data_IF_932030221802
#
_entry.id   IF_932030221802
#
_cell.length_a   1.000
_cell.length_b   1.000
_cell.length_c   1.000
_cell.angle_alpha   90.00
_cell.angle_beta   90.00
_cell.angle_gamma   90.00
#
_symmetry.space_group_name_H-M   'P 1'
#
loop_
_entity.id
_entity.type
_entity.pdbx_description
1 polymer ?
#
# COMPACT_ATOMS: atom_id res chain seq x y z
N UNK A 1 11.72 -8.96 4.10
CA UNK A 1 12.67 -8.22 5.11
C UNK A 1 11.77 -7.94 5.54
N UNK A 2 12.67 -8.30 6.95
CA UNK A 2 12.38 -8.20 7.90
C UNK A 2 12.78 -6.87 9.21
N UNK A 3 12.38 -6.02 9.49
CA UNK A 3 12.15 -4.74 10.13
C UNK A 3 11.50 -4.15 11.32
N UNK A 4 12.23 -3.78 12.35
CA UNK A 4 12.38 -3.43 13.59
C UNK A 4 11.26 -2.31 13.69
N UNK A 5 10.31 -2.39 14.50
CA UNK A 5 9.66 -1.11 14.67
C UNK A 5 10.35 -0.18 15.15
N UNK A 6 9.61 1.29 14.52
CA UNK A 6 10.58 2.61 14.60
C UNK A 6 11.89 2.36 13.87
N UNK A 7 12.39 1.84 12.68
CA UNK A 7 13.74 1.89 12.00
C UNK A 7 13.28 2.14 10.49
N UNK A 8 14.27 1.97 9.91
CA UNK A 8 14.61 2.77 8.72
C UNK A 8 15.55 1.60 8.05
N UNK A 9 14.97 1.59 6.74
CA UNK A 9 15.85 0.36 5.97
C UNK A 9 15.52 1.10 4.12
N UNK A 10 17.19 1.06 3.73
CA UNK A 10 17.28 1.29 2.20
C UNK A 10 17.35 0.15 1.87
N UNK A 11 16.24 0.18 0.26
CA UNK A 11 16.04 -0.69 -0.75
C UNK A 11 16.66 0.10 -1.71
N UNK A 12 17.65 -0.08 -2.53
CA UNK A 12 18.08 0.00 -3.78
C UNK A 12 17.83 -1.39 -5.06
N UNK A 13 16.77 -0.87 -6.11
CA UNK A 13 16.35 -1.69 -6.86
C UNK A 13 17.11 -1.51 -7.80
N UNK A 14 17.85 -0.39 -8.30
CA UNK A 14 18.40 0.25 -9.78
C UNK A 14 19.57 -0.19 -10.05
N UNK A 15 20.44 -1.24 -8.78
CA UNK A 15 21.31 -1.78 -9.20
C UNK A 15 21.56 -2.90 -9.91
N UNK A 16 20.11 -3.89 -9.98
CA UNK A 16 19.73 -4.95 -10.54
C UNK A 16 18.59 -5.06 -11.69
N UNK A 17 17.92 -3.56 -11.51
CA UNK A 17 16.55 -3.26 -12.36
C UNK A 17 16.62 -2.16 -13.41
N UNK A 18 16.96 -2.48 -14.60
CA UNK A 18 16.80 -1.06 -15.37
C UNK A 18 15.52 -0.65 -15.34
N UNK A 19 13.90 -1.48 -15.27
CA UNK A 19 12.88 -1.22 -15.32
C UNK A 19 12.05 -2.12 -14.30
N UNK A 20 11.11 -1.62 -13.36
CA UNK A 20 10.53 -2.37 -12.54
C UNK A 20 9.05 -1.91 -12.16
N UNK A 21 8.05 -3.06 -11.86
CA UNK A 21 6.77 -2.19 -11.53
C UNK A 21 6.20 -3.74 -10.60
N UNK A 22 6.26 -3.14 -9.19
CA UNK A 22 6.23 -4.03 -8.40
C UNK A 22 5.49 -3.30 -7.03
N UNK A 23 6.12 -3.84 -5.62
CA UNK A 23 4.61 -3.51 -4.59
C UNK A 23 5.53 -3.51 -3.38
N UNK A 24 5.35 -3.30 -2.52
CA UNK A 24 5.34 -3.32 -0.72
C UNK A 24 4.25 -3.17 -0.38
N UNK A 25 4.29 -4.45 0.50
CA UNK A 25 3.02 -4.89 1.74
C UNK A 25 3.61 -4.94 3.51
N UNK A 26 2.69 -5.08 3.89
CA UNK A 26 3.33 -5.27 5.22
C UNK A 26 2.84 -6.68 5.54
N UNK A 27 4.07 -7.56 6.10
CA UNK A 27 4.07 -9.13 6.29
C UNK A 27 4.61 -9.39 7.76
N UNK A 28 4.42 -10.66 7.88
CA UNK A 28 4.41 -11.26 8.70
C UNK A 28 5.72 -12.66 8.39
N UNK A 29 6.18 -13.15 9.60
CA UNK A 29 6.66 -14.25 9.79
C UNK A 29 6.50 -15.39 8.15
N UNK A 30 4.50 -15.65 8.29
CA UNK A 30 4.74 -16.42 7.50
C UNK A 30 4.60 -16.19 6.14
N UNK A 31 4.71 -14.91 5.39
CA UNK A 31 5.29 -14.15 4.40
C UNK A 31 6.39 -15.28 3.56
N UNK A 32 7.12 -15.90 4.45
CA UNK A 32 8.68 -16.84 3.85
C UNK A 32 8.28 -17.95 3.78
N UNK A 33 6.88 -18.75 3.83
CA UNK A 33 7.06 -19.74 3.14
C UNK A 33 6.71 -19.94 1.87
N UNK A 34 6.42 -19.06 0.84
CA UNK A 34 6.85 -19.77 -0.65
C UNK A 34 5.16 -19.17 -1.13
N UNK A 35 4.51 -18.90 -0.29
CA UNK A 35 2.78 -18.53 -0.91
C UNK A 35 2.75 -16.77 -1.08
N UNK A 36 1.36 -16.64 -1.39
CA UNK A 36 1.01 -15.51 -1.65
C UNK A 36 0.06 -14.46 -0.92
N UNK A 37 0.82 -14.08 -0.18
CA UNK A 37 -0.40 -13.07 1.10
C UNK A 37 -0.62 -12.23 0.97
N UNK A 38 -1.46 -11.85 -0.62
CA UNK A 38 -1.76 -10.33 -0.93
C UNK A 38 -2.46 -9.54 -0.47
N UNK A 39 -3.08 -9.88 1.04
CA UNK A 39 -4.54 -9.22 1.40
C UNK A 39 -3.45 -7.80 2.77
N UNK A 40 -3.62 -6.95 2.30
CA UNK A 40 -2.84 -5.62 2.52
C UNK A 40 -3.05 -4.53 1.62
N UNK A 41 -2.73 -3.33 2.45
CA UNK A 41 -2.45 -1.98 2.10
C UNK A 41 -1.15 -1.96 1.31
N UNK A 42 -0.64 -1.97 0.03
CA UNK A 42 0.30 -1.77 -0.66
C UNK A 42 0.45 -0.37 -1.23
N UNK A 43 2.34 -0.04 -1.31
CA UNK A 43 2.95 1.05 -2.03
C UNK A 43 3.29 0.41 -2.95
N UNK A 44 3.24 1.13 -4.08
CA UNK A 44 3.25 0.51 -5.46
C UNK A 44 3.78 1.81 -5.96
N UNK A 45 4.98 0.84 -7.07
CA UNK A 45 5.76 1.84 -7.62
C UNK A 45 6.43 1.17 -8.94
N UNK A 46 6.87 2.34 -9.60
CA UNK A 46 7.31 2.02 -11.45
C UNK A 46 7.92 2.54 -11.79
N UNK A 47 8.98 1.97 -12.54
CA UNK A 47 9.64 3.19 -13.48
C UNK A 47 9.75 2.01 -15.16
N UNK A 48 9.86 2.85 -16.11
CA UNK A 48 10.70 2.09 -17.23
C UNK A 48 11.63 2.65 -17.55
N UNK A 49 12.37 4.13 -17.08
CA UNK A 49 13.38 4.48 -17.51
C UNK A 49 13.78 4.98 -15.98
N UNK A 50 14.86 4.94 -15.60
CA UNK A 50 15.32 5.39 -14.15
C UNK A 50 16.04 6.94 -14.41
N UNK A 51 15.88 7.99 -13.66
CA UNK A 51 15.30 8.14 -12.71
C UNK A 51 13.76 8.67 -12.28
N UNK A 52 12.92 8.57 -13.29
CA UNK A 52 12.00 8.72 -13.38
C UNK A 52 10.80 7.68 -12.62
N UNK A 53 10.24 8.40 -11.54
CA UNK A 53 9.59 6.61 -10.80
C UNK A 53 8.50 7.19 -10.46
N UNK A 54 6.98 6.49 -10.94
CA UNK A 54 5.78 6.80 -9.90
C UNK A 54 5.81 5.73 -9.18
N UNK A 55 4.85 6.43 -8.20
CA UNK A 55 4.70 5.88 -6.87
C UNK A 55 3.32 6.27 -6.57
N UNK A 56 2.37 5.45 -5.60
CA UNK A 56 1.48 5.14 -5.06
C UNK A 56 1.17 4.40 -3.55
N UNK A 57 -0.52 4.62 -3.23
CA UNK A 57 -0.68 3.64 -1.95
C UNK A 57 -1.74 3.35 -2.28
N UNK A 58 -2.23 2.01 -2.60
CA UNK A 58 -3.28 0.77 -2.63
C UNK A 58 -3.98 0.53 -1.70
N UNK A 59 -5.53 0.16 -1.70
CA UNK A 59 -6.21 -0.42 -1.26
C UNK A 59 -7.28 -1.62 -1.57
N UNK A 60 -6.48 -1.42 -3.17
CA UNK A 60 -7.66 -2.57 -3.84
C UNK A 60 -7.95 -4.00 -3.78
N UNK A 61 -6.68 -4.30 -2.92
CA UNK A 61 -6.29 -5.86 -2.84
C UNK A 61 -6.60 -6.17 -0.92
N UNK A 62 -6.79 -4.72 -0.06
CA UNK A 62 -7.24 -5.30 1.26
C UNK A 62 -6.79 -3.75 1.54
N UNK A 63 -6.90 -3.76 3.24
CA UNK A 63 -6.46 -2.49 4.07
C UNK A 63 -5.80 -3.23 5.38
N UNK A 64 -4.50 -3.53 5.60
CA UNK A 64 -4.25 -4.10 6.91
C UNK A 64 -3.71 -2.86 7.72
N UNK A 65 -3.87 -1.65 7.41
CA UNK A 65 -3.30 -0.16 7.90
C UNK A 65 -2.88 1.11 6.99
N UNK A 66 -2.46 1.66 7.44
CA UNK A 66 -2.49 3.42 6.85
C UNK A 66 -0.79 3.29 6.59
N UNK A 67 -0.75 3.60 5.15
CA UNK A 67 0.63 4.23 5.24
C UNK A 67 0.80 5.36 4.16
N UNK A 68 1.79 5.85 4.39
CA UNK A 68 2.53 7.22 3.87
C UNK A 68 3.49 6.79 2.74
N UNK A 69 3.38 6.98 1.46
CA UNK A 69 4.24 7.61 0.38
C UNK A 69 4.54 8.95 -0.25
N UNK A 70 5.82 9.26 -0.04
CA UNK A 70 6.05 10.50 -0.50
C UNK A 70 7.51 10.41 -1.74
N UNK A 71 7.50 11.17 -2.25
CA UNK A 71 8.69 11.74 -3.55
C UNK A 71 9.50 12.02 -2.56
N UNK A 72 10.86 12.18 -2.34
CA UNK A 72 11.83 13.14 -1.95
C UNK A 72 12.32 14.10 -2.82
N UNK A 73 11.40 14.42 -3.65
CA UNK A 73 11.93 15.73 -4.44
C UNK A 73 11.04 17.16 -3.66
N UNK A 74 11.25 17.98 -4.02
CA UNK A 74 10.90 19.08 -3.15
C UNK A 74 9.36 19.27 -3.73
N UNK A 75 8.54 19.67 -2.33
CA UNK A 75 7.13 20.14 -2.37
C UNK A 75 6.00 19.45 -3.29
N UNK A 76 6.76 17.62 -3.30
CA UNK A 76 5.76 16.67 -3.70
C UNK A 76 4.49 16.11 -2.58
N UNK A 77 3.39 16.06 -3.32
CA UNK A 77 2.11 15.92 -2.10
C UNK A 77 2.22 14.46 -1.31
N UNK A 78 2.26 13.97 -0.34
CA UNK A 78 2.08 12.52 -0.17
C UNK A 78 1.00 12.27 -0.06
N UNK A 79 1.05 10.83 -0.39
CA UNK A 79 0.08 10.04 -1.00
C UNK A 79 0.06 8.82 0.55
N UNK A 80 -1.14 8.52 0.36
CA UNK A 80 -1.50 7.30 1.30
C UNK A 80 -2.94 8.00 2.36
N UNK A 81 -2.47 7.90 3.48
CA UNK A 81 -3.30 8.00 4.92
C UNK A 81 -2.96 7.33 6.47
N UNK A 82 -3.74 8.60 6.79
CA UNK A 82 -2.38 8.14 8.52
C UNK A 82 -3.72 7.71 9.67
N UNK A 83 -5.19 7.36 9.19
CA UNK A 83 -5.45 6.93 10.13
C UNK A 83 -5.97 5.76 9.97
N UNK A 84 -6.33 4.98 10.91
CA UNK A 84 -6.87 3.26 10.80
C UNK A 84 -8.32 3.60 10.87
N UNK A 85 -8.79 2.68 10.08
CA UNK A 85 -10.15 2.38 9.50
C UNK A 85 -10.79 1.37 9.56
N UNK A 86 -9.95 0.74 9.98
CA UNK A 86 -10.30 -1.26 10.27
C UNK A 86 -11.23 -0.81 11.55
N UNK A 87 -11.02 -1.03 12.71
CA UNK A 87 -11.81 -0.41 13.84
C UNK A 87 -13.40 0.22 13.54
N UNK A 88 -13.68 1.11 12.35
CA UNK A 88 -14.52 1.76 12.38
C UNK A 88 -15.64 0.81 11.27
N UNK A 89 -14.71 0.22 10.92
CA UNK A 89 -15.41 -0.60 9.49
C UNK A 89 -16.57 -1.16 10.03
N UNK A 90 -18.02 -2.04 9.44
CA UNK A 90 -18.89 -3.01 9.51
C UNK A 90 -18.23 -4.44 9.62
N UNK A 91 -19.14 -4.82 10.24
CA UNK A 91 -17.63 -6.66 10.25
C UNK A 91 -17.91 -7.17 9.71
N UNK A 92 -18.89 -7.21 7.93
CA UNK A 92 -19.09 -7.83 7.20
C UNK A 92 -17.57 -7.23 5.99
N UNK A 93 -17.54 -5.69 6.36
CA UNK A 93 -16.04 -5.36 5.44
C UNK A 93 -14.86 -5.73 5.74
N UNK A 94 -14.41 -6.47 7.10
CA UNK A 94 -14.07 -7.16 7.76
C UNK A 94 -12.66 -8.06 7.76
N UNK A 95 -11.80 -9.29 7.37
CA UNK A 95 -11.15 -9.85 7.03
C UNK A 95 -9.67 -10.18 7.92
N UNK A 96 -9.78 -11.63 8.54
CA UNK A 96 -8.42 -12.39 9.20
C UNK A 96 -7.46 -12.53 8.16
N UNK A 97 -6.28 -11.65 8.06
CA UNK A 97 -5.31 -12.26 7.27
C UNK A 97 -4.88 -13.87 7.86
N UNK A 98 -3.89 -14.52 7.12
CA UNK A 98 -3.59 -15.70 7.30
C UNK A 98 -2.32 -15.46 8.82
N UNK A 99 -1.96 -14.49 9.21
CA UNK A 99 -1.53 -14.18 9.90
C UNK A 99 -2.20 -14.04 11.40
N UNK A 100 -3.53 -14.65 11.54
CA UNK A 100 -5.03 -13.68 12.31
C UNK A 100 -5.00 -12.13 12.46
N UNK A 101 -4.29 -11.37 11.66
CA UNK A 101 -3.92 -9.92 11.97
C UNK A 101 -5.80 -9.30 11.13
N UNK A 102 -6.25 -8.37 11.63
CA UNK A 102 -7.59 -7.95 11.10
C UNK A 102 -7.40 -6.57 9.95
N UNK A 103 -8.15 -7.68 8.75
CA UNK A 103 -7.82 -6.11 7.50
C UNK A 103 -9.61 -5.96 6.95
N UNK A 104 -9.20 -5.54 6.44
CA UNK A 104 -10.50 -5.38 5.23
C UNK A 104 -10.44 -5.60 4.13
N UNK A 105 -11.59 -6.30 3.52
CA UNK A 105 -11.86 -7.19 2.35
C UNK A 105 -10.91 -6.23 1.37
N UNK A 106 -10.71 -6.70 0.25
CA UNK A 106 -10.09 -5.78 -1.55
C UNK A 106 -11.83 -5.19 -1.97
N UNK A 107 -11.22 -3.96 -2.00
CA UNK A 107 -12.01 -3.09 -2.97
C UNK A 107 -11.89 -3.24 -4.16
N UNK A 108 -11.29 -4.01 -4.96
CA UNK A 108 -11.14 -3.73 -6.60
C UNK A 108 -10.57 -5.55 -6.78
N UNK A 109 -10.55 -7.00 -6.28
CA UNK A 109 -9.88 -7.75 -6.45
C UNK A 109 -10.96 -8.72 -7.00
N UNK A 110 -10.79 -9.10 -8.26
CA UNK A 110 -11.64 -10.50 -8.60
C UNK A 110 -12.80 -10.74 -7.99
N UNK A 111 -13.77 -9.76 -8.66
CA UNK A 111 -15.07 -10.05 -7.87
C UNK A 111 -15.18 -9.10 -6.14
N UNK A 112 -14.93 -8.10 -6.25
CA UNK A 112 -14.85 -7.18 -5.26
C UNK A 112 -15.97 -7.31 -4.23
N UNK A 113 -15.78 -6.54 -3.01
CA UNK A 113 -16.82 -6.58 -2.05
C UNK A 113 -17.22 -5.02 -2.31
N UNK A 114 -18.62 -4.58 -2.51
CA UNK A 114 -19.10 -4.00 -2.71
C UNK A 114 -19.08 -2.74 -1.66
N UNK A 115 -19.56 -3.87 -0.54
CA UNK A 115 -19.96 -2.94 0.94
C UNK A 115 -18.24 -2.17 1.49
N UNK A 116 -17.36 -2.80 1.23
CA UNK A 116 -16.10 -2.19 1.32
C UNK A 116 -15.33 -1.21 0.70
N UNK A 117 -15.84 -1.75 -0.24
CA UNK A 117 -15.87 -0.46 -1.67
C UNK A 117 -16.36 0.93 -0.88
N UNK A 118 -17.74 1.24 -0.83
CA UNK A 118 -18.24 1.94 -0.73
C UNK A 118 -17.76 2.64 0.90
N UNK A 119 -18.28 1.78 1.71
CA UNK A 119 -17.36 2.20 3.32
C UNK A 119 -15.76 3.01 3.19
N UNK A 120 -14.74 2.76 2.09
CA UNK A 120 -13.28 2.93 2.07
C UNK A 120 -13.43 4.25 1.11
N UNK A 121 -14.38 4.42 -0.04
CA UNK A 121 -14.61 5.38 -0.35
C UNK A 121 -15.07 6.55 -0.02
N UNK A 122 -15.94 6.46 1.81
CA UNK A 122 -16.22 7.33 2.43
C UNK A 122 -15.56 7.94 3.35
N UNK A 123 -14.15 7.16 3.58
CA UNK A 123 -13.57 7.09 4.73
C UNK A 123 -12.17 7.77 4.47
N UNK A 124 -11.90 7.17 2.79
CA UNK A 124 -10.43 7.80 2.38
C UNK A 124 -10.68 8.88 1.46
N UNK A 125 -9.52 9.31 0.89
CA UNK A 125 -9.35 10.09 -0.04
C UNK A 125 -9.06 9.67 -1.52
N UNK A 126 -9.59 9.08 -2.60
CA UNK A 126 -9.43 9.00 -3.92
C UNK A 126 -8.28 9.65 -4.22
N UNK A 127 -7.69 10.77 -4.28
CA UNK A 127 -6.53 11.64 -4.82
C UNK A 127 -5.77 11.16 -4.21
N UNK A 128 -5.99 10.26 -3.37
CA UNK A 128 -4.64 10.34 -2.11
C UNK A 128 -4.11 8.56 -1.97
N UNK A 129 -5.10 7.67 -2.49
CA UNK A 129 -5.20 6.36 -2.30
C UNK A 129 -5.65 5.87 -3.48
N UNK A 130 -5.65 4.99 -4.08
CA UNK A 130 -6.37 3.91 -5.04
C UNK A 130 -7.17 3.14 -4.23
N UNK A 131 -8.44 3.08 -4.63
CA UNK A 131 -9.45 2.70 -3.95
C UNK A 131 -10.03 1.31 -4.91
N UNK A 132 -9.88 1.78 -6.30
CA UNK A 132 -10.75 1.08 -6.94
C UNK A 132 -9.94 1.38 -8.41
N UNK A 133 -10.28 0.60 -9.49
CA UNK A 133 -10.13 0.34 -10.62
C UNK A 133 -10.01 1.56 -11.98
N UNK A 134 -10.73 2.20 -11.58
CA UNK A 134 -11.39 3.83 -12.13
C UNK A 134 -10.37 4.96 -11.86
N UNK A 135 -9.37 5.20 -10.69
CA UNK A 135 -8.33 5.92 -10.92
C UNK A 135 -6.93 5.67 -9.85
N UNK A 136 -6.17 5.75 -10.47
CA UNK A 136 -4.82 5.18 -9.79
C UNK A 136 -4.16 6.77 -9.26
N UNK A 137 -4.11 6.61 -7.60
CA UNK A 137 -3.71 8.21 -6.95
C UNK A 137 -2.02 7.63 -7.13
N UNK A 138 -1.82 8.82 -7.50
CA UNK A 138 -0.11 8.83 -8.18
C UNK A 138 0.30 9.94 -7.63
N UNK A 139 1.66 9.74 -7.29
CA UNK A 139 2.94 10.75 -7.28
C UNK A 139 4.36 10.52 -8.44
N UNK A 140 4.97 11.53 -8.69
CA UNK A 140 6.01 10.87 -9.45
C UNK A 140 7.18 11.61 -8.52
N UNK A 141 8.02 11.22 -8.60
CA UNK A 141 9.72 11.25 -8.34
C UNK A 141 10.71 11.31 -9.17
N UNK A 142 11.69 12.59 -9.65
CA UNK A 142 12.27 13.03 -10.65
C UNK A 142 13.56 12.16 -10.31
N UNK A 143 14.16 12.35 -8.94
CA UNK A 143 15.40 11.96 -8.36
C UNK A 143 15.30 10.21 -8.25
N UNK A 144 14.13 10.02 -8.46
CA UNK A 144 13.72 8.23 -8.09
C UNK A 144 13.92 7.51 -7.18
N UNK A 145 13.35 8.71 -5.54
CA UNK A 145 13.89 8.66 -4.69
C UNK A 145 12.45 8.41 -3.93
N UNK A 146 11.70 7.54 -2.96
CA UNK A 146 10.46 7.61 -2.57
C UNK A 146 10.61 7.42 -0.43
N UNK A 147 10.38 8.01 0.12
CA UNK A 147 9.99 7.87 1.55
C UNK A 147 9.24 6.79 1.78
N UNK A 148 9.02 5.89 2.65
CA UNK A 148 7.51 4.58 2.47
C UNK A 148 7.19 4.64 4.18
N UNK A 149 6.25 5.08 4.46
CA UNK A 149 6.14 4.80 6.27
C UNK A 149 4.86 4.38 6.28
N UNK A 150 5.39 2.85 7.14
CA UNK A 150 4.28 1.86 7.72
C UNK A 150 4.12 2.64 8.62
N UNK A 151 3.15 3.31 9.01
CA UNK A 151 2.27 3.63 10.19
C UNK A 151 1.39 2.29 10.74
N UNK A 152 0.95 2.13 12.21
CA UNK A 152 0.23 1.18 12.86
C UNK A 152 -0.59 0.64 12.71
N UNK A 153 -0.33 -0.70 12.09
CA UNK A 153 -1.39 -1.39 10.81
C UNK A 153 -1.21 -3.00 11.72
N UNK A 154 -2.07 -3.69 10.97
CA UNK A 154 -1.79 -5.53 11.63
C UNK A 154 -1.38 -6.00 10.38
N UNK A 155 -0.54 -6.75 10.94
CA UNK A 155 0.53 -7.94 9.91
C UNK A 155 -0.08 -9.43 10.55
#
# INVERSE_FOLDING_TARGET
MKVSSNTTVFVDLTTSCSAFSGRLVRGNDIDFDGGAHNLGTWAEMNWQSYPLVYGGVSVIEGNDGPILLQSEDLNTPSMGFTEDIIPRAPKECRVKKDSGGMALKPTDKDGYDEATREFTKRQLDNQKVSIDKSYTATVMSHNGRFKIVFLHGNH
#
